data_IF_453293613760
#
_entry.id   IF_453293613760
#
_cell.length_a   1.000
_cell.length_b   1.000
_cell.length_c   1.000
_cell.angle_alpha   90.00
_cell.angle_beta   90.00
_cell.angle_gamma   90.00
#
_symmetry.space_group_name_H-M   'P 1'
#
loop_
_entity.id
_entity.type
_entity.pdbx_description
1 polymer ?
#
# COMPACT_ATOMS: atom_id res chain seq x y z
N UNK A 1 17.92 4.82 9.55
CA UNK A 1 19.19 3.07 8.53
C UNK A 1 18.40 2.32 8.38
N UNK A 2 18.28 2.11 7.01
CA UNK A 2 19.53 2.24 6.06
C UNK A 2 19.96 1.11 5.59
N UNK A 3 19.14 0.51 4.04
CA UNK A 3 18.95 -1.16 3.83
C UNK A 3 20.45 -1.58 3.96
N UNK A 4 20.64 -2.83 4.69
CA UNK A 4 21.48 -3.73 4.10
C UNK A 4 21.63 -4.76 3.35
N UNK A 5 22.76 -5.18 2.98
CA UNK A 5 22.94 -6.32 1.72
C UNK A 5 22.26 -7.31 1.49
N UNK A 6 21.43 -7.69 0.98
CA UNK A 6 20.46 -8.07 0.48
C UNK A 6 19.43 -7.31 0.32
N UNK A 7 18.58 -6.71 1.30
CA UNK A 7 17.69 -5.85 0.93
C UNK A 7 17.33 -5.14 0.01
N UNK A 8 15.74 -5.73 0.06
CA UNK A 8 15.31 -4.81 -1.24
C UNK A 8 14.71 -3.39 -1.50
N UNK A 9 15.29 -2.37 -2.04
CA UNK A 9 14.85 -0.93 -2.32
C UNK A 9 13.99 -0.63 -3.32
N UNK A 10 13.25 0.48 -3.43
CA UNK A 10 13.16 1.59 -3.83
C UNK A 10 13.86 2.13 -4.76
N UNK A 11 13.86 2.37 -6.25
CA UNK A 11 13.86 3.57 -6.71
C UNK A 11 13.25 3.91 -7.75
N UNK A 12 13.08 5.44 -7.29
CA UNK A 12 12.25 6.40 -8.02
C UNK A 12 12.81 7.74 -9.04
N UNK A 13 12.95 7.52 -10.01
CA UNK A 13 12.99 9.26 -10.68
C UNK A 13 12.32 9.96 -10.30
N UNK A 14 13.28 11.31 -9.98
CA UNK A 14 12.39 12.64 -9.79
C UNK A 14 13.23 13.53 -10.12
N UNK A 15 13.06 14.38 -11.16
CA UNK A 15 13.92 15.61 -11.72
C UNK A 15 15.25 15.22 -12.24
N UNK A 16 15.35 14.49 -12.63
CA UNK A 16 16.38 13.73 -13.49
C UNK A 16 17.51 13.29 -11.96
N UNK A 17 17.12 12.66 -11.47
CA UNK A 17 18.14 12.13 -9.89
C UNK A 17 17.08 10.73 -9.51
N UNK A 18 17.86 9.77 -9.39
CA UNK A 18 17.04 8.32 -8.54
C UNK A 18 16.98 9.46 -7.01
N UNK A 19 15.75 8.74 -6.73
CA UNK A 19 15.76 8.67 -5.03
C UNK A 19 15.74 7.31 -4.79
N UNK A 20 16.19 7.08 -3.53
CA UNK A 20 16.64 5.54 -3.31
C UNK A 20 15.59 5.64 -2.25
N UNK A 21 15.38 4.31 -1.71
CA UNK A 21 13.94 4.50 -0.44
C UNK A 21 13.91 3.18 0.00
N UNK A 22 14.66 2.87 1.35
CA UNK A 22 14.02 1.57 1.84
C UNK A 22 12.75 0.96 2.02
N UNK A 23 12.57 0.13 1.69
CA UNK A 23 11.07 -0.32 1.87
C UNK A 23 10.00 0.05 2.83
N UNK A 24 10.79 0.54 4.10
CA UNK A 24 10.04 1.23 4.61
C UNK A 24 9.13 2.38 4.76
N UNK A 25 10.67 3.42 4.43
CA UNK A 25 10.49 4.67 3.96
C UNK A 25 9.32 4.91 2.57
N UNK A 26 9.70 3.63 1.57
CA UNK A 26 8.75 3.70 0.62
C UNK A 26 7.32 3.52 1.11
N UNK A 27 7.49 2.89 1.90
CA UNK A 27 5.71 2.66 2.57
C UNK A 27 5.20 3.92 2.91
N UNK A 28 6.19 4.65 3.50
CA UNK A 28 5.42 5.29 4.55
C UNK A 28 5.06 6.87 3.46
N UNK A 29 5.71 7.02 2.69
CA UNK A 29 6.00 8.16 1.65
C UNK A 29 4.37 7.53 0.43
N UNK A 30 4.28 6.15 0.90
CA UNK A 30 2.65 5.76 -0.23
C UNK A 30 1.84 6.12 1.07
N UNK A 31 2.03 5.67 2.06
CA UNK A 31 1.03 6.09 3.17
C UNK A 31 0.50 7.83 3.33
N UNK A 32 1.39 8.74 2.80
CA UNK A 32 1.20 9.81 3.27
C UNK A 32 0.32 10.33 1.83
N UNK A 33 0.57 10.04 0.53
CA UNK A 33 0.42 9.71 -1.01
C UNK A 33 -1.13 9.15 -0.98
N UNK A 34 -1.38 8.45 0.15
CA UNK A 34 -2.80 7.85 -0.03
C UNK A 34 -4.08 8.34 1.09
N UNK A 35 -3.48 8.61 2.03
CA UNK A 35 -4.19 10.02 2.89
C UNK A 35 -4.76 10.89 2.41
N UNK A 36 -4.40 11.41 1.47
CA UNK A 36 -4.66 12.78 0.80
C UNK A 36 -6.09 12.65 0.28
N UNK A 37 -6.65 11.67 -0.15
CA UNK A 37 -7.81 10.93 -0.86
C UNK A 37 -8.78 10.26 0.03
N UNK A 38 -8.27 10.03 1.51
CA UNK A 38 -9.11 9.51 2.27
C UNK A 38 -10.27 10.57 3.12
N UNK A 39 -11.13 10.69 3.18
CA UNK A 39 -12.13 11.52 4.09
C UNK A 39 -11.77 11.26 5.58
N UNK A 40 -11.92 12.44 5.97
CA UNK A 40 -12.20 12.36 7.61
C UNK A 40 -12.87 11.32 7.94
N UNK A 41 -12.31 10.35 9.38
CA UNK A 41 -13.16 9.46 10.14
C UNK A 41 -13.31 8.24 9.33
N UNK A 42 -12.81 7.99 7.85
CA UNK A 42 -13.08 6.73 7.13
C UNK A 42 -11.74 5.84 7.53
N UNK A 43 -12.18 4.92 7.70
CA UNK A 43 -10.78 3.86 8.01
C UNK A 43 -11.04 3.04 6.62
N UNK A 44 -10.22 3.62 5.45
CA UNK A 44 -10.12 2.31 4.37
C UNK A 44 -9.64 1.06 4.67
N UNK A 45 -8.76 0.84 5.48
CA UNK A 45 -8.64 -0.57 5.79
C UNK A 45 -9.78 -1.34 5.91
N UNK A 46 -10.55 -1.17 6.81
CA UNK A 46 -11.87 -1.60 7.38
C UNK A 46 -12.89 -1.77 6.21
N UNK A 47 -13.04 -1.04 5.23
CA UNK A 47 -13.75 -0.98 4.03
C UNK A 47 -13.11 -1.73 3.15
N UNK A 48 -12.19 -1.94 2.97
CA UNK A 48 -11.23 -2.94 1.79
C UNK A 48 -11.13 -4.40 1.90
N UNK A 49 -11.07 -4.73 3.40
CA UNK A 49 -11.12 -6.08 4.05
C UNK A 49 -12.95 -6.68 4.40
N UNK A 50 -13.60 -5.93 4.65
CA UNK A 50 -14.98 -5.96 4.68
C UNK A 50 -15.56 -6.29 3.18
N UNK A 51 -14.95 -5.04 2.00
CA UNK A 51 -15.19 -5.48 0.36
C UNK A 51 -14.36 -7.17 0.19
N UNK A 52 -13.36 -6.86 0.31
CA UNK A 52 -12.50 -8.75 -0.12
C UNK A 52 -13.91 -9.98 0.71
N UNK A 53 -14.04 -9.69 2.29
CA UNK A 53 -14.86 -10.61 2.66
C UNK A 53 -16.51 -11.03 1.61
N UNK A 54 -16.53 -9.74 1.50
CA UNK A 54 -18.18 -9.47 0.35
C UNK A 54 -17.90 -10.52 -0.75
N UNK A 55 -16.76 -10.29 -1.38
CA UNK A 55 -16.13 -11.06 -2.65
C UNK A 55 -16.22 -12.20 -2.41
N UNK A 56 -15.42 -12.79 -1.69
CA UNK A 56 -14.87 -14.29 -1.35
C UNK A 56 -16.32 -14.79 -0.81
N UNK A 57 -17.36 -14.48 0.15
CA UNK A 57 -18.60 -14.93 0.16
C UNK A 57 -19.76 -14.81 -1.05
N UNK A 58 -19.70 -14.62 -2.21
CA UNK A 58 -20.31 -14.43 -3.67
C UNK A 58 -19.80 -15.73 -4.33
N UNK A 59 -18.08 -15.60 -4.39
CA UNK A 59 -17.47 -16.51 -4.82
C UNK A 59 -18.03 -17.98 -4.39
N UNK A 60 -17.73 -18.35 -2.62
CA UNK A 60 -18.05 -19.59 -2.58
C UNK A 60 -19.87 -19.60 -2.75
N UNK A 61 -20.37 -19.21 -2.95
CA UNK A 61 -22.06 -19.16 -3.06
C UNK A 61 -22.35 -19.71 -4.77
N UNK A 62 -21.35 -19.03 -4.90
CA UNK A 62 -21.80 -19.86 -7.02
C UNK A 62 -20.88 -20.94 -7.49
N UNK A 63 -20.16 -21.84 -6.23
CA UNK A 63 -20.03 -22.92 -6.69
C UNK A 63 -20.37 -23.85 -5.47
N UNK A 64 -21.61 -23.61 -5.78
CA UNK A 64 -22.95 -24.93 -4.96
C UNK A 64 -23.78 -25.29 -5.82
#
# INVERSE_FOLDING_TARGET
MGAKEGDRIFLKPIDGKLQIMSKTAALEEMRKLVRQYIPEGVNLADELIADRRREVAREAKGRG
#
